data_IF_101701741074
#
_entry.id   IF_101701741074
#
_cell.length_a   1.000
_cell.length_b   1.000
_cell.length_c   1.000
_cell.angle_alpha   90.00
_cell.angle_beta   90.00
_cell.angle_gamma   90.00
#
_symmetry.space_group_name_H-M   'P 1'
#
loop_
_entity.id
_entity.type
_entity.pdbx_description
1 polymer ?
#
# COMPACT_ATOMS: atom_id res chain seq x y z
N UNK A 1 -27.70 -1.84 47.00
CA UNK A 1 -27.53 -0.78 46.40
C UNK A 1 -26.15 -1.90 45.91
N UNK A 2 -26.21 -2.54 44.56
CA UNK A 2 -24.80 -3.25 43.88
C UNK A 2 -23.60 -2.59 43.85
N UNK A 3 -22.54 -2.33 44.04
CA UNK A 3 -21.45 -1.95 43.42
C UNK A 3 -20.90 -2.17 42.32
N UNK A 4 -21.47 -2.00 40.95
CA UNK A 4 -20.83 -2.54 40.01
C UNK A 4 -19.29 -2.35 39.88
N UNK A 5 -18.42 -3.74 40.03
CA UNK A 5 -17.07 -3.30 39.75
C UNK A 5 -16.71 -3.03 38.75
N UNK A 6 -15.80 -1.63 38.31
CA UNK A 6 -15.33 -1.74 37.29
C UNK A 6 -14.22 -2.01 36.63
N UNK A 7 -14.44 -3.09 35.49
CA UNK A 7 -13.06 -3.94 35.72
C UNK A 7 -12.08 -3.18 34.95
N UNK A 8 -10.81 -3.10 35.28
CA UNK A 8 -9.60 -1.70 35.18
C UNK A 8 -9.82 -2.40 33.29
N UNK A 9 -10.28 -0.97 32.69
CA UNK A 9 -10.23 -0.91 31.10
C UNK A 9 -8.57 -1.62 31.06
N UNK A 10 -7.95 -2.50 30.59
CA UNK A 10 -6.27 -2.29 29.94
C UNK A 10 -6.85 -1.50 29.40
N UNK A 11 -5.40 -0.17 29.45
CA UNK A 11 -4.83 0.57 28.95
C UNK A 11 -4.21 0.09 27.44
N UNK A 12 -5.06 -0.16 26.33
CA UNK A 12 -4.15 -0.65 25.33
C UNK A 12 -2.32 -0.33 25.37
N UNK A 13 -2.00 -1.06 24.96
CA UNK A 13 -0.28 -1.47 25.03
C UNK A 13 0.00 0.26 24.16
N UNK A 14 -1.15 0.65 23.00
CA UNK A 14 -1.18 1.59 22.11
C UNK A 14 -1.15 2.98 22.99
N UNK A 15 -2.12 2.85 23.72
CA UNK A 15 -2.47 4.24 24.76
C UNK A 15 -1.17 4.74 25.40
N UNK A 16 -0.27 3.18 26.12
CA UNK A 16 0.70 3.43 26.97
C UNK A 16 1.73 3.95 26.35
N UNK A 17 2.09 3.68 24.72
CA UNK A 17 3.44 3.70 23.98
C UNK A 17 2.79 4.76 23.36
N UNK A 18 1.74 5.32 23.03
CA UNK A 18 1.35 6.78 22.35
C UNK A 18 1.43 6.50 20.98
N UNK A 19 1.25 5.19 20.37
CA UNK A 19 0.85 4.88 19.19
C UNK A 19 -0.01 5.58 18.44
N UNK A 20 -0.44 6.20 17.70
CA UNK A 20 -0.96 6.78 16.75
C UNK A 20 -1.61 6.30 15.40
N UNK A 21 -0.66 5.61 14.94
CA UNK A 21 -0.56 5.33 13.50
C UNK A 21 0.65 4.42 13.01
N UNK A 22 0.22 3.45 12.18
CA UNK A 22 1.32 2.89 11.62
C UNK A 22 2.93 2.93 11.25
N UNK A 23 3.95 2.33 11.76
CA UNK A 23 4.97 2.84 11.55
C UNK A 23 5.97 2.06 10.42
N UNK A 24 6.67 2.52 10.16
CA UNK A 24 7.40 1.49 8.53
C UNK A 24 8.17 0.68 9.14
N UNK A 25 8.67 0.53 10.30
CA UNK A 25 8.80 -0.22 11.05
C UNK A 25 8.23 -1.44 11.26
N UNK A 26 6.97 -1.38 11.90
CA UNK A 26 6.28 -2.24 11.97
C UNK A 26 5.55 -2.92 10.53
N UNK A 27 5.34 -2.59 9.31
CA UNK A 27 5.16 -3.05 8.26
C UNK A 27 6.23 -3.45 7.64
N UNK A 28 7.90 -3.00 7.96
CA UNK A 28 8.86 -4.23 7.66
C UNK A 28 8.72 -5.36 8.06
N UNK A 29 8.86 -5.00 9.41
CA UNK A 29 9.14 -5.96 10.64
C UNK A 29 7.91 -7.22 10.62
N UNK A 30 6.48 -7.07 10.03
CA UNK A 30 5.46 -7.81 10.15
C UNK A 30 5.84 -9.14 8.57
N UNK A 31 6.01 -8.34 7.33
CA UNK A 31 6.82 -8.34 6.26
C UNK A 31 7.92 -9.59 6.40
N UNK A 32 8.88 -9.11 7.36
CA UNK A 32 10.33 -10.32 7.79
C UNK A 32 9.28 -11.43 8.45
N UNK A 33 8.49 -11.34 9.27
CA UNK A 33 7.98 -12.25 10.08
C UNK A 33 6.97 -13.41 9.02
N UNK A 34 6.93 -13.03 8.33
CA UNK A 34 5.85 -13.66 7.43
C UNK A 34 6.82 -14.64 6.67
N UNK A 35 7.97 -13.73 5.84
CA UNK A 35 9.23 -14.66 5.34
C UNK A 35 9.89 -15.76 6.23
N UNK A 36 9.41 -15.83 7.29
CA UNK A 36 10.42 -16.28 8.56
C UNK A 36 9.45 -17.58 8.47
N UNK A 37 8.17 -17.28 8.62
CA UNK A 37 7.13 -17.85 9.04
C UNK A 37 6.76 -19.37 7.67
N UNK A 38 7.12 -19.06 6.63
CA UNK A 38 7.52 -19.48 5.42
C UNK A 38 8.98 -19.84 4.83
N UNK A 39 9.86 -19.47 5.66
CA UNK A 39 11.31 -20.20 5.37
C UNK A 39 11.76 -21.44 5.98
N UNK A 40 11.12 -22.06 6.87
CA UNK A 40 11.48 -23.73 7.56
C UNK A 40 12.43 -23.28 8.26
N UNK A 41 12.93 -22.36 8.91
CA UNK A 41 13.84 -21.49 10.36
C UNK A 41 12.64 -22.20 11.61
N UNK A 42 13.31 -23.00 12.36
CA UNK A 42 13.06 -23.15 13.76
C UNK A 42 13.32 -21.76 14.61
N UNK A 43 14.89 -21.09 14.30
CA UNK A 43 15.53 -20.31 14.76
C UNK A 43 14.63 -18.58 14.54
N UNK A 44 13.92 -18.12 15.56
CA UNK A 44 14.51 -16.55 14.90
C UNK A 44 15.32 -15.91 15.63
N UNK A 45 16.19 -15.20 14.44
CA UNK A 45 17.45 -14.55 14.35
C UNK A 45 18.09 -14.25 13.42
N UNK A 46 19.22 -13.09 13.38
CA UNK A 46 19.16 -12.64 12.38
C UNK A 46 19.58 -12.76 11.01
N UNK A 47 20.09 -13.85 11.35
CA UNK A 47 20.23 -14.80 10.01
C UNK A 47 19.63 -16.44 10.12
N UNK A 48 18.78 -16.68 9.43
CA UNK A 48 17.89 -17.69 9.20
C UNK A 48 18.93 -19.28 9.76
N UNK A 49 18.98 -20.30 10.51
CA UNK A 49 19.73 -21.20 10.98
C UNK A 49 19.68 -22.15 9.81
N UNK A 50 18.97 -22.32 8.81
CA UNK A 50 18.67 -23.25 7.93
C UNK A 50 19.15 -22.72 6.84
N UNK A 51 18.08 -21.92 6.41
CA UNK A 51 17.95 -21.55 5.25
C UNK A 51 19.15 -19.85 4.75
N UNK A 52 19.79 -19.41 5.79
CA UNK A 52 20.65 -18.43 6.03
C UNK A 52 20.16 -17.37 5.22
N UNK A 53 19.00 -17.06 5.04
CA UNK A 53 18.23 -15.97 5.50
C UNK A 53 18.61 -15.00 5.91
N UNK A 54 19.41 -13.35 5.72
CA UNK A 54 19.70 -12.63 6.41
C UNK A 54 17.97 -11.49 6.56
N UNK A 55 17.39 -12.20 8.10
CA UNK A 55 16.77 -11.39 8.27
C UNK A 55 16.35 -9.86 8.55
N UNK A 56 17.34 -9.37 9.13
CA UNK A 56 18.20 -8.47 9.61
C UNK A 56 18.52 -7.55 7.99
N UNK A 57 19.04 -7.77 7.27
CA UNK A 57 19.30 -7.28 6.08
C UNK A 57 17.97 -6.60 5.32
N UNK A 58 17.25 -7.81 5.01
CA UNK A 58 15.82 -7.39 4.82
C UNK A 58 15.01 -6.96 5.20
N UNK A 59 14.86 -6.27 6.41
CA UNK A 59 14.68 -5.68 7.41
C UNK A 59 14.76 -4.15 7.26
N UNK A 60 16.18 -4.15 6.66
CA UNK A 60 16.98 -2.67 6.69
C UNK A 60 16.38 -2.41 4.98
N UNK A 61 16.34 -3.47 3.93
CA UNK A 61 16.10 -3.50 3.00
C UNK A 61 14.69 -2.66 2.51
N UNK A 62 13.53 -3.07 3.28
CA UNK A 62 12.22 -3.24 3.02
C UNK A 62 11.66 -2.20 4.22
N UNK A 63 12.17 -1.76 5.09
CA UNK A 63 12.40 0.35 5.92
C UNK A 63 12.89 1.45 4.94
N UNK A 64 14.36 0.79 4.45
CA UNK A 64 14.54 2.05 3.11
C UNK A 64 13.60 2.03 2.49
N UNK A 65 12.93 1.34 1.83
CA UNK A 65 12.40 0.91 0.37
C UNK A 65 10.70 1.89 1.13
N UNK A 66 10.42 2.01 1.93
CA UNK A 66 9.40 2.51 2.96
C UNK A 66 9.63 3.84 3.01
N UNK A 67 10.86 4.04 3.52
CA UNK A 67 11.05 5.44 3.85
C UNK A 67 11.43 6.23 3.12
N UNK A 68 11.78 6.05 1.59
CA UNK A 68 12.44 6.40 0.64
C UNK A 68 10.94 6.58 -0.14
N UNK A 69 10.36 5.65 -0.40
CA UNK A 69 8.83 5.93 -0.90
C UNK A 69 7.68 7.02 -0.43
N UNK A 70 8.24 7.31 1.03
CA UNK A 70 7.35 8.53 1.63
C UNK A 70 7.96 9.56 1.63
N UNK A 71 9.75 9.78 1.77
CA UNK A 71 10.50 10.46 1.32
C UNK A 71 10.23 11.48 0.02
N UNK A 72 9.83 10.44 -0.96
CA UNK A 72 9.39 10.70 -2.87
C UNK A 72 7.73 10.88 -2.78
N UNK A 73 6.82 11.31 -1.63
CA UNK A 73 5.91 10.65 -1.67
C UNK A 73 4.95 10.52 -2.79
N UNK A 74 5.45 8.86 -2.92
CA UNK A 74 4.86 7.47 -3.54
C UNK A 74 3.48 7.80 -3.15
N UNK A 75 2.84 7.24 -4.24
CA UNK A 75 1.05 6.87 -4.09
C UNK A 75 1.08 5.40 -3.36
N UNK A 76 1.98 4.72 -3.72
CA UNK A 76 2.13 3.43 -3.20
C UNK A 76 2.42 3.05 -1.96
N UNK A 77 3.07 4.15 -1.22
CA UNK A 77 3.47 4.42 0.09
C UNK A 77 2.20 4.60 0.98
N UNK A 78 1.49 5.89 0.88
CA UNK A 78 0.77 6.43 1.11
C UNK A 78 -0.30 5.92 0.80
N UNK A 79 -0.72 4.82 0.05
CA UNK A 79 -1.67 3.98 0.20
C UNK A 79 -1.34 2.84 1.04
N UNK A 80 -0.34 2.17 1.00
CA UNK A 80 0.16 1.29 1.99
C UNK A 80 -0.13 1.81 3.57
N UNK A 81 0.14 2.55 4.14
CA UNK A 81 -0.42 3.26 4.99
C UNK A 81 -2.00 3.38 5.80
N UNK A 82 -2.14 3.90 4.43
CA UNK A 82 -3.94 4.25 4.41
C UNK A 82 -4.37 3.00 5.11
N UNK A 83 -4.02 1.65 4.29
CA UNK A 83 -4.57 0.36 4.25
C UNK A 83 -4.29 0.10 5.98
N UNK A 84 -3.30 -0.56 6.25
CA UNK A 84 -3.02 -0.36 7.24
C UNK A 84 -3.29 0.50 8.65
N UNK A 85 -3.34 1.44 8.84
CA UNK A 85 -4.19 2.91 9.48
C UNK A 85 -5.38 2.25 9.84
N UNK A 86 -5.99 1.64 8.24
CA UNK A 86 -7.88 1.34 8.44
C UNK A 86 -8.22 0.53 9.74
N UNK A 87 -6.70 -0.83 9.39
CA UNK A 87 -7.02 -2.22 10.00
C UNK A 87 -6.56 -2.15 11.18
N UNK A 88 -5.34 -1.57 11.56
CA UNK A 88 -4.65 -1.65 13.26
C UNK A 88 -5.09 -0.48 14.31
N UNK A 89 -5.75 0.61 13.22
CA UNK A 89 -5.81 1.86 14.03
C UNK A 89 -7.36 2.29 13.77
N UNK A 90 -8.48 1.48 13.73
CA UNK A 90 -9.78 1.69 13.20
C UNK A 90 -10.03 2.82 13.83
N UNK A 91 -10.21 3.43 14.96
CA UNK A 91 -10.56 4.40 15.90
C UNK A 91 -9.36 5.52 16.01
N UNK A 92 -8.53 6.03 15.73
CA UNK A 92 -7.79 6.76 14.30
C UNK A 92 -7.70 6.67 13.21
N UNK A 93 -8.52 8.18 12.92
CA UNK A 93 -8.70 8.43 11.44
C UNK A 93 -7.27 9.55 11.32
N UNK A 94 -6.41 9.19 12.12
CA UNK A 94 -5.33 10.39 11.78
C UNK A 94 -4.08 9.45 10.66
N UNK A 95 -4.02 9.47 9.67
CA UNK A 95 -2.97 8.74 8.43
C UNK A 95 -2.17 9.79 8.66
N UNK A 96 -1.09 10.38 9.34
CA UNK A 96 -0.08 10.51 9.48
C UNK A 96 1.27 10.29 8.39
N UNK A 97 1.34 9.53 7.47
CA UNK A 97 1.42 9.12 6.64
C UNK A 97 0.62 9.38 5.18
N UNK A 98 -0.57 8.53 5.56
CA UNK A 98 -1.91 8.63 4.41
C UNK A 98 -2.48 9.78 4.02
N UNK A 99 -2.68 11.09 5.25
CA UNK A 99 -3.84 12.38 4.92
C UNK A 99 -2.68 13.22 4.36
N UNK A 100 -2.76 13.50 2.71
CA UNK A 100 -2.72 14.90 2.66
C UNK A 100 -3.65 14.51 1.24
N UNK A 101 -4.89 14.96 1.43
CA UNK A 101 -5.90 15.53 0.40
C UNK A 101 -5.13 17.05 -0.37
N UNK A 102 -4.61 17.32 -1.08
CA UNK A 102 -4.67 18.34 -2.40
C UNK A 102 -3.21 18.52 -2.94
N UNK A 103 -2.84 17.51 -4.12
CA UNK A 103 -2.71 18.45 -4.90
C UNK A 103 -2.91 17.02 -6.26
N UNK A 104 -2.55 15.76 -5.77
CA UNK A 104 -2.35 14.59 -6.95
C UNK A 104 -3.24 14.51 -7.38
N UNK A 105 -4.27 14.04 -7.09
CA UNK A 105 -5.58 13.89 -7.76
C UNK A 105 -6.48 14.52 -9.02
N UNK A 106 -6.07 15.87 -8.47
CA UNK A 106 -5.95 16.85 -9.56
C UNK A 106 -5.35 16.74 -11.08
N UNK A 107 -4.51 16.51 -11.03
CA UNK A 107 -3.54 16.34 -12.01
C UNK A 107 -3.47 14.93 -12.87
N UNK A 108 -3.43 13.85 -11.84
CA UNK A 108 -4.02 12.33 -12.60
C UNK A 108 -4.84 12.67 -13.05
N UNK A 109 -6.09 13.18 -12.63
CA UNK A 109 -7.38 13.75 -13.24
C UNK A 109 -7.61 14.40 -14.59
N UNK A 110 -6.21 15.48 -14.82
CA UNK A 110 -6.06 15.86 -15.78
C UNK A 110 -5.65 15.48 -16.85
N UNK A 111 -4.70 14.94 -16.48
CA UNK A 111 -3.71 13.71 -17.46
C UNK A 111 -4.65 12.56 -18.15
N UNK A 112 -5.35 12.48 -17.38
CA UNK A 112 -6.41 10.89 -17.87
C UNK A 112 -7.53 11.80 -18.71
N UNK A 113 -8.46 13.21 -18.55
CA UNK A 113 -8.75 13.85 -19.45
C UNK A 113 -8.35 14.07 -21.10
N UNK A 114 -6.89 14.43 -20.56
CA UNK A 114 -6.15 14.95 -21.97
C UNK A 114 -5.90 13.82 -22.75
N UNK A 115 -5.40 12.73 -22.38
CA UNK A 115 -5.47 11.38 -23.06
C UNK A 115 -6.96 10.72 -23.66
N UNK A 116 -7.88 11.19 -23.03
CA UNK A 116 -9.43 10.57 -23.35
C UNK A 116 -9.57 11.49 -24.86
N UNK A 117 -9.15 12.90 -24.58
CA UNK A 117 -9.72 14.43 -25.14
C UNK A 117 -9.14 13.73 -27.08
N UNK A 118 -7.36 13.64 -26.68
CA UNK A 118 -6.84 13.22 -27.70
C UNK A 118 -7.49 11.52 -28.38
N UNK A 119 -7.87 10.59 -27.67
CA UNK A 119 -8.48 9.53 -27.97
C UNK A 119 -9.74 9.90 -29.26
N UNK A 120 -10.50 11.12 -29.29
CA UNK A 120 -11.69 11.12 -29.63
C UNK A 120 -11.80 12.41 -30.85
N UNK A 121 -10.45 12.75 -30.84
CA UNK A 121 -10.04 13.92 -31.90
C UNK A 121 -9.10 12.84 -33.21
N UNK A 122 -9.09 11.95 -33.30
CA UNK A 122 -8.65 10.89 -34.12
C UNK A 122 -9.43 10.82 -34.92
N UNK A 123 -9.39 11.36 -36.17
CA UNK A 123 -9.98 11.23 -37.35
C UNK A 123 -10.19 9.91 -37.75
N UNK A 124 -12.01 9.15 -38.05
CA UNK A 124 -12.19 7.94 -38.42
C UNK A 124 -12.10 7.89 -39.73
N UNK A 125 -10.90 7.02 -40.03
CA UNK A 125 -10.50 6.23 -41.45
C UNK A 125 -12.06 5.84 -42.04
N UNK A 126 -13.06 6.57 -43.13
CA UNK A 126 -13.64 6.18 -43.35
C UNK A 126 -13.28 4.89 -44.49
N UNK A 127 -13.47 3.73 -44.07
CA UNK A 127 -13.60 2.28 -45.39
C UNK A 127 -13.99 2.76 -45.84
N UNK A 128 -13.38 3.12 -47.26
CA UNK A 128 -14.57 3.15 -48.46
C UNK A 128 -14.43 2.02 -49.13
N UNK A 129 -15.81 1.15 -48.97
CA UNK A 129 -16.61 -0.07 -49.67
C UNK A 129 -15.80 -0.73 -50.95
N UNK A 130 -16.25 -2.14 -50.74
CA UNK A 130 -16.01 -3.14 -51.90
C UNK A 130 -16.59 -2.92 -53.30
N UNK A 131 -15.69 -3.18 -54.30
CA UNK A 131 -17.18 -4.12 -55.32
C UNK A 131 -16.54 -5.43 -56.06
N UNK A 132 -17.34 -5.94 -55.35
CA UNK A 132 -17.56 -7.48 -55.50
C UNK A 132 -18.38 -7.35 -57.04
N UNK A 133 -17.36 -7.91 -58.28
CA UNK A 133 -18.48 -8.23 -59.27
C UNK A 133 -17.87 -9.64 -59.72
N UNK A 134 -19.12 -10.69 -59.35
CA UNK A 134 -18.86 -11.94 -60.11
C UNK A 134 -19.43 -11.52 -61.68
N UNK A 135 -19.02 -13.29 -62.11
CA UNK A 135 -19.45 -13.77 -63.47
C UNK A 135 -19.15 -13.66 -64.90
N UNK A 136 -18.57 -14.71 -65.94
CA UNK A 136 -18.59 -15.16 -66.97
C UNK A 136 -17.29 -14.53 -67.63
N UNK A 137 -17.23 -16.35 -67.59
CA UNK A 137 -16.94 -16.87 -69.38
C UNK A 137 -16.03 -18.42 -68.81
#
# INVERSE_FOLDING_TARGET
>A
MQKRCKLPRAKSQQVRLGIKHTTPGAIAAAAIWVIFLFSGDEIWGPIGDVTAINYRDRFNEYLDTILEGLRRRQRWARELFLYWDEHVFPANNGARFGGGVGQDDVEVRNEIKGARRALLDMPVVSDSEASDSDDDR
#
